data_IF_706245203706
#
_entry.id   IF_706245203706
#
_cell.length_a   1.000
_cell.length_b   1.000
_cell.length_c   1.000
_cell.angle_alpha   90.00
_cell.angle_beta   90.00
_cell.angle_gamma   90.00
#
_symmetry.space_group_name_H-M   'P 1'
#
loop_
_entity.id
_entity.type
_entity.pdbx_description
1 polymer ?
#
# COMPACT_ATOMS: atom_id res chain seq x y z
N UNK A 1 21.92 17.49 -27.02
CA UNK A 1 21.74 15.89 -27.39
C UNK A 1 20.73 15.18 -26.47
N UNK A 2 19.82 14.39 -27.32
CA UNK A 2 18.83 14.33 -26.05
C UNK A 2 19.03 12.69 -25.59
N UNK A 3 18.60 12.80 -24.28
CA UNK A 3 19.44 11.44 -23.85
C UNK A 3 19.06 10.16 -24.05
N UNK A 4 19.46 9.00 -23.59
CA UNK A 4 19.10 7.65 -24.19
C UNK A 4 18.00 7.62 -23.83
N UNK A 5 17.30 7.95 -22.56
CA UNK A 5 16.27 8.14 -21.76
C UNK A 5 14.91 8.81 -22.75
N UNK A 6 15.20 9.95 -23.29
CA UNK A 6 14.41 10.67 -24.39
C UNK A 6 13.94 10.33 -24.99
N UNK A 7 15.06 8.84 -26.12
CA UNK A 7 14.99 8.68 -26.93
C UNK A 7 14.25 7.21 -27.09
N UNK A 8 14.20 6.54 -25.85
CA UNK A 8 13.18 5.19 -25.48
C UNK A 8 12.30 6.21 -25.13
N UNK A 9 11.60 7.08 -24.24
CA UNK A 9 10.02 7.11 -24.25
C UNK A 9 9.33 8.07 -25.15
N UNK A 10 10.30 8.75 -26.37
CA UNK A 10 9.46 9.15 -28.10
C UNK A 10 9.11 7.48 -28.80
N UNK A 11 10.13 7.02 -28.57
CA UNK A 11 9.48 5.53 -29.17
C UNK A 11 8.63 4.77 -28.43
N UNK A 12 8.35 4.37 -26.89
CA UNK A 12 7.56 3.97 -26.46
C UNK A 12 5.73 4.58 -26.46
N UNK A 13 6.37 6.41 -26.60
CA UNK A 13 4.84 7.11 -27.13
C UNK A 13 4.52 7.59 -25.28
N UNK A 14 5.73 7.43 -24.25
CA UNK A 14 4.98 7.89 -22.93
C UNK A 14 6.12 8.27 -22.34
N UNK A 15 6.01 9.20 -21.06
CA UNK A 15 7.26 8.85 -19.60
C UNK A 15 7.09 8.06 -19.07
N UNK A 16 8.27 7.78 -19.14
CA UNK A 16 8.91 6.58 -17.64
C UNK A 16 8.66 7.33 -16.87
N UNK A 17 7.59 6.54 -15.49
CA UNK A 17 8.29 7.79 -14.15
C UNK A 17 9.67 7.56 -14.27
N UNK A 18 9.42 8.86 -13.07
CA UNK A 18 10.37 9.79 -12.55
C UNK A 18 10.73 9.29 -10.82
N UNK A 19 11.45 9.27 -9.98
CA UNK A 19 11.58 9.43 -8.79
C UNK A 19 10.83 10.08 -8.03
N UNK A 20 10.51 11.63 -8.58
CA UNK A 20 10.11 12.84 -7.77
C UNK A 20 8.66 12.47 -8.26
N UNK A 21 8.25 11.85 -9.43
CA UNK A 21 6.79 11.60 -9.92
C UNK A 21 5.99 11.02 -9.51
N UNK A 22 6.43 9.87 -7.99
CA UNK A 22 5.43 9.19 -7.60
C UNK A 22 4.97 9.87 -6.14
N UNK A 23 3.76 9.07 -6.50
CA UNK A 23 2.56 9.84 -5.70
C UNK A 23 2.31 8.44 -4.61
N UNK A 24 2.37 9.67 -3.35
CA UNK A 24 1.89 8.38 -2.03
C UNK A 24 0.18 7.79 -2.31
N UNK A 25 0.88 6.07 -2.06
CA UNK A 25 -0.70 5.29 -2.48
C UNK A 25 -1.52 5.51 -1.82
N UNK A 26 -2.47 6.26 -2.13
CA UNK A 26 -3.87 6.58 -1.44
C UNK A 26 -4.38 7.80 -1.36
N UNK A 27 -3.41 8.79 -1.78
CA UNK A 27 -3.92 10.23 -1.84
C UNK A 27 -4.40 10.70 -2.92
N UNK A 28 -4.41 9.95 -4.22
CA UNK A 28 -5.05 10.04 -5.13
C UNK A 28 -6.27 8.99 -4.89
N UNK A 29 -7.48 9.62 -5.51
CA UNK A 29 -8.37 7.87 -5.81
C UNK A 29 -8.45 7.33 -7.08
N UNK A 30 -8.61 6.12 -7.43
CA UNK A 30 -8.26 5.05 -8.81
C UNK A 30 -9.25 4.76 -8.42
N UNK A 31 -9.89 4.22 -9.69
CA UNK A 31 -11.51 3.81 -9.72
C UNK A 31 -11.15 2.62 -9.87
N UNK A 32 -11.54 1.87 -9.34
CA UNK A 32 -11.86 0.33 -8.63
C UNK A 32 -10.87 -0.15 -8.21
N UNK A 33 -9.65 0.11 -7.19
CA UNK A 33 -8.48 0.30 -6.70
C UNK A 33 -8.90 0.77 -5.07
N UNK A 34 -8.45 0.18 -4.34
CA UNK A 34 -8.08 0.60 -2.44
C UNK A 34 -7.17 0.26 -1.97
N UNK A 35 -6.17 1.17 -1.74
CA UNK A 35 -5.48 0.82 -0.56
C UNK A 35 -5.24 1.13 0.66
N UNK A 36 -4.63 0.65 0.90
CA UNK A 36 -4.14 0.11 2.71
C UNK A 36 -2.94 -0.20 3.03
N UNK A 37 -2.48 0.33 4.59
CA UNK A 37 -1.29 -0.19 4.90
C UNK A 37 -1.35 -1.25 5.68
N UNK A 38 -0.16 -2.11 6.18
CA UNK A 38 -0.22 -2.63 6.97
C UNK A 38 0.71 -2.60 7.79
N UNK A 39 0.67 -2.48 9.07
CA UNK A 39 2.24 -2.57 9.66
C UNK A 39 3.26 -3.57 9.89
N UNK A 40 4.64 -3.65 9.62
CA UNK A 40 5.54 -4.36 9.93
C UNK A 40 5.67 -4.72 11.32
N UNK A 41 5.31 -6.25 11.81
CA UNK A 41 5.68 -6.80 12.66
C UNK A 41 7.11 -6.98 12.92
N UNK A 42 8.27 -6.72 12.56
CA UNK A 42 9.59 -7.06 12.93
C UNK A 42 9.84 -8.48 13.12
N UNK A 43 8.92 -9.27 12.92
CA UNK A 43 9.57 -10.74 12.97
C UNK A 43 10.18 -11.59 11.61
N UNK A 44 9.30 -11.36 10.69
CA UNK A 44 9.65 -11.99 8.85
C UNK A 44 10.70 -10.59 8.12
N UNK A 45 10.94 -11.47 7.22
CA UNK A 45 10.71 -10.46 5.85
C UNK A 45 9.67 -9.96 5.32
N UNK A 46 8.89 -8.99 4.98
CA UNK A 46 7.83 -8.66 4.15
C UNK A 46 7.66 -9.22 3.39
N UNK A 47 8.41 -9.71 2.59
CA UNK A 47 7.44 -11.33 1.26
C UNK A 47 7.35 -12.24 2.08
N UNK A 48 7.29 -12.52 3.51
CA UNK A 48 6.83 -13.59 3.96
C UNK A 48 5.35 -13.06 4.71
N UNK A 49 5.37 -11.85 5.50
CA UNK A 49 4.65 -11.37 6.31
C UNK A 49 3.22 -10.64 5.19
N UNK A 50 3.90 -10.37 4.18
CA UNK A 50 2.81 -9.67 3.07
C UNK A 50 1.94 -11.20 2.55
N UNK A 51 2.78 -12.00 1.96
CA UNK A 51 2.05 -13.62 2.00
C UNK A 51 1.34 -14.21 3.26
N UNK A 52 1.43 -14.19 4.36
CA UNK A 52 0.68 -14.85 5.59
C UNK A 52 -0.64 -13.41 5.57
N UNK A 53 -0.81 -12.83 4.90
CA UNK A 53 -1.63 -11.30 5.64
C UNK A 53 -3.14 -12.21 4.60
N UNK A 54 -2.92 -12.87 3.62
CA UNK A 54 -4.62 -13.05 2.60
C UNK A 54 -4.00 -14.56 2.78
N UNK A 55 -3.36 -15.40 2.97
CA UNK A 55 -2.90 -17.05 3.03
C UNK A 55 -3.92 -17.91 3.86
N UNK A 56 -4.10 -17.51 5.01
CA UNK A 56 -4.74 -18.24 6.30
C UNK A 56 -5.68 -18.07 6.13
N UNK A 57 -6.47 -16.65 5.89
CA UNK A 57 -7.56 -16.27 5.84
C UNK A 57 -8.26 -16.91 4.94
N UNK A 58 -9.59 -17.79 5.60
CA UNK A 58 -10.31 -19.23 5.21
C UNK A 58 -11.93 -19.04 5.88
N UNK A 59 -13.17 -19.08 5.24
CA UNK A 59 -12.98 -19.15 3.66
C UNK A 59 -12.56 -17.66 3.12
N UNK A 60 -12.25 -17.25 1.50
CA UNK A 60 -11.23 -16.60 1.41
C UNK A 60 -13.33 -15.75 0.65
N UNK A 61 -13.06 -14.17 0.91
CA UNK A 61 -13.95 -13.39 0.68
C UNK A 61 -14.08 -12.70 -0.52
N UNK A 62 -13.05 -12.46 -1.18
CA UNK A 62 -12.35 -11.99 -2.37
C UNK A 62 -12.61 -13.10 -3.18
N UNK A 63 -13.52 -12.87 -4.60
CA UNK A 63 -13.67 -13.73 -4.91
C UNK A 63 -12.90 -13.66 -6.27
N UNK A 64 -12.24 -12.48 -6.71
CA UNK A 64 -11.61 -11.81 -8.70
C UNK A 64 -11.03 -11.00 -8.06
N UNK A 65 -9.85 -10.59 -8.73
CA UNK A 65 -8.86 -9.76 -8.88
C UNK A 65 -7.67 -9.73 -8.12
N UNK A 66 -7.14 -8.56 -7.18
CA UNK A 66 -5.84 -9.20 -7.11
C UNK A 66 -5.22 -8.02 -5.62
N UNK A 67 -4.13 -8.67 -5.45
CA UNK A 67 -3.84 -7.49 -3.61
C UNK A 67 -2.32 -8.12 -4.52
N UNK A 68 -1.62 -6.83 -4.17
CA UNK A 68 -0.50 -5.92 -4.45
C UNK A 68 0.59 -5.07 -3.58
N UNK A 69 1.68 -5.16 -3.64
CA UNK A 69 2.57 -4.17 -2.67
C UNK A 69 2.81 -2.72 -3.61
N UNK A 70 2.00 -1.99 -3.20
CA UNK A 70 2.75 -0.56 -4.07
C UNK A 70 3.71 0.50 -3.71
N UNK A 71 4.68 -0.33 -3.12
CA UNK A 71 6.32 0.05 -3.33
C UNK A 71 6.64 1.46 -2.29
N UNK A 72 5.38 1.67 -1.42
CA UNK A 72 5.64 3.03 -0.47
C UNK A 72 5.52 2.42 0.55
N UNK A 73 6.74 3.01 1.71
CA UNK A 73 5.87 2.57 2.90
C UNK A 73 6.14 3.85 4.19
N UNK A 74 5.39 3.74 4.97
CA UNK A 74 4.64 5.23 6.02
C UNK A 74 5.52 5.15 7.42
N UNK A 75 5.97 5.71 7.92
CA UNK A 75 6.32 5.63 9.85
C UNK A 75 5.84 6.97 9.86
N UNK A 76 4.63 7.07 11.20
CA UNK A 76 3.98 8.05 11.71
C UNK A 76 5.16 8.12 12.90
N UNK A 77 4.93 9.57 13.31
CA UNK A 77 5.81 10.06 14.60
C UNK A 77 5.67 8.54 16.40
N UNK A 78 7.07 8.14 16.22
CA UNK A 78 6.76 6.89 17.54
C UNK A 78 6.11 5.79 17.19
N UNK A 79 5.58 5.59 15.79
CA UNK A 79 5.15 4.31 15.61
C UNK A 79 5.63 3.55 14.44
N UNK A 80 5.54 2.28 14.41
CA UNK A 80 5.74 1.02 12.99
C UNK A 80 5.83 1.43 12.18
N UNK A 81 6.83 1.11 11.07
CA UNK A 81 6.25 1.14 9.70
C UNK A 81 5.23 0.69 9.04
N UNK A 82 4.97 1.29 8.32
CA UNK A 82 3.49 0.41 7.36
C UNK A 82 4.16 0.17 5.97
N UNK A 83 3.66 -1.03 5.41
CA UNK A 83 3.36 -0.97 3.97
C UNK A 83 2.45 -0.37 3.39
N UNK A 84 2.73 -0.26 1.87
CA UNK A 84 1.53 -0.22 1.07
C UNK A 84 1.03 -1.15 0.30
N UNK A 85 -0.10 -1.33 0.32
CA UNK A 85 -0.59 -2.55 -0.30
C UNK A 85 -2.22 -1.91 -1.25
N UNK A 86 -2.45 -2.34 -2.71
CA UNK A 86 -3.57 -1.89 -2.99
C UNK A 86 -4.11 -3.46 -3.85
N UNK A 87 -5.39 -2.95 -3.79
CA UNK A 87 -6.58 -4.09 -3.98
C UNK A 87 -7.69 -4.18 -5.28
N UNK A 88 -7.37 -4.88 -6.09
CA UNK A 88 -8.68 -4.40 -7.21
C UNK A 88 -9.50 -5.20 -7.57
N UNK A 89 -10.86 -5.39 -8.15
CA UNK A 89 -11.57 -6.17 -8.39
C UNK A 89 -12.88 -6.28 -7.57
N UNK A 90 -12.16 -7.55 -6.91
CA UNK A 90 -13.17 -7.66 -5.52
C UNK A 90 -13.23 -6.68 -4.38
N UNK A 91 -13.25 -5.36 -4.40
CA UNK A 91 -12.74 -4.85 -3.40
C UNK A 91 -13.05 -4.91 -2.03
N UNK A 92 -14.58 -5.05 -1.87
CA UNK A 92 -14.94 -5.35 -0.87
C UNK A 92 -14.60 -6.99 -0.31
N UNK A 93 -14.73 -8.19 -0.94
CA UNK A 93 -13.82 -9.05 -0.59
C UNK A 93 -12.49 -9.30 0.01
N UNK A 94 -11.77 -8.22 -0.94
CA UNK A 94 -10.54 -8.52 -0.42
C UNK A 94 -9.93 -6.92 0.58
N UNK A 95 -11.09 -6.15 1.29
CA UNK A 95 -11.22 -5.52 2.34
C UNK A 95 -10.92 -6.17 3.87
N UNK A 96 -12.58 -7.48 3.17
CA UNK A 96 -12.84 -8.30 4.47
C UNK A 96 -11.74 -9.16 4.51
N UNK A 97 -10.68 -9.74 3.66
CA UNK A 97 -9.62 -10.56 3.31
C UNK A 97 -8.63 -10.14 4.18
N UNK A 98 -8.13 -8.86 3.97
CA UNK A 98 -6.81 -7.79 4.19
C UNK A 98 -7.44 -7.77 5.87
N UNK A 99 -8.30 -7.12 6.75
CA UNK A 99 -8.92 -6.80 7.79
C UNK A 99 -8.81 -8.24 8.76
N UNK A 100 -9.44 -9.46 8.27
CA UNK A 100 -9.30 -10.86 8.88
C UNK A 100 -8.00 -11.50 9.15
N UNK A 101 -7.27 -11.25 8.17
CA UNK A 101 -5.55 -11.35 8.07
C UNK A 101 -4.87 -10.58 9.18
N UNK A 102 -5.08 -8.99 8.79
CA UNK A 102 -4.30 -8.28 10.17
C UNK A 102 -4.45 -8.65 11.46
N UNK A 103 -6.09 -8.66 11.56
CA UNK A 103 -6.49 -8.99 13.07
C UNK A 103 -5.45 -10.90 13.45
N UNK A 104 -5.40 -11.66 12.66
CA UNK A 104 -5.13 -12.78 12.43
C UNK A 104 -3.85 -12.89 13.07
N UNK A 105 -3.29 -11.84 12.46
CA UNK A 105 -1.85 -11.46 13.07
C UNK A 105 -1.04 -10.53 13.60
N UNK A 106 -2.10 -9.75 14.41
CA UNK A 106 -1.83 -8.82 15.29
C UNK A 106 -1.32 -7.72 14.74
N UNK A 107 -1.77 -7.12 13.61
CA UNK A 107 -1.29 -6.31 12.81
C UNK A 107 -1.97 -4.89 12.84
N UNK A 108 -1.81 -3.85 12.81
CA UNK A 108 -2.36 -2.72 12.60
C UNK A 108 -2.83 -2.11 11.11
N UNK A 109 -3.74 -1.88 10.94
CA UNK A 109 -3.86 -1.53 9.54
C UNK A 109 -3.94 -0.11 9.46
N UNK A 110 -3.84 0.97 8.41
CA UNK A 110 -3.90 2.14 8.02
C UNK A 110 -4.16 2.65 6.61
N UNK A 111 -4.79 3.66 6.73
CA UNK A 111 -5.23 3.92 5.35
C UNK A 111 -5.21 5.86 5.26
N UNK A 112 -5.31 6.21 4.42
CA UNK A 112 -4.97 7.82 3.90
C UNK A 112 -6.13 8.71 3.88
N UNK A 113 -6.83 9.46 4.94
CA UNK A 113 -7.98 9.91 5.12
C UNK A 113 -7.81 11.20 4.80
N UNK A 114 -8.46 12.38 4.03
CA UNK A 114 -8.74 13.85 4.29
C UNK A 114 -6.82 13.97 4.69
N UNK A 115 -5.64 13.88 3.72
CA UNK A 115 -4.52 14.32 4.19
C UNK A 115 -3.96 13.49 5.57
N UNK A 116 -4.19 12.59 6.22
CA UNK A 116 -4.14 12.28 7.07
C UNK A 116 -4.09 10.64 7.21
N UNK A 117 -2.92 9.95 7.78
CA UNK A 117 -2.62 8.51 7.97
C UNK A 117 -3.36 7.83 9.08
N UNK A 118 -4.34 7.44 8.81
CA UNK A 118 -5.30 6.80 10.21
C UNK A 118 -4.93 5.49 10.17
N UNK A 119 -5.01 5.43 11.16
CA UNK A 119 -4.53 3.36 11.96
C UNK A 119 -5.16 3.11 12.93
N UNK A 120 -5.98 1.84 12.45
CA UNK A 120 -6.79 1.18 12.98
C UNK A 120 -7.08 0.98 14.54
N UNK A 121 -5.96 1.77 15.24
CA UNK A 121 -6.21 1.96 16.63
C UNK A 121 -6.78 3.21 16.88
N UNK A 122 -7.13 3.96 16.34
CA UNK A 122 -7.67 5.11 16.39
C UNK A 122 -6.65 6.66 16.33
N UNK A 123 -5.13 6.20 16.45
CA UNK A 123 -4.42 6.90 15.89
C UNK A 123 -4.52 7.82 14.47
N UNK A 124 -4.05 9.37 14.77
CA UNK A 124 -4.11 9.92 13.28
C UNK A 124 -3.08 10.85 13.68
N UNK A 125 -2.48 10.87 12.12
CA UNK A 125 -1.05 11.56 11.93
C UNK A 125 -1.48 12.27 10.51
N UNK A 126 -1.23 13.84 10.66
CA UNK A 126 -1.05 14.69 9.47
C UNK A 126 -0.19 14.00 8.76
N UNK A 127 -0.20 13.84 6.94
CA UNK A 127 0.96 13.08 6.63
C UNK A 127 2.16 13.86 6.42
N UNK A 128 2.04 15.11 6.17
CA UNK A 128 3.37 16.11 6.81
C UNK A 128 4.31 15.64 7.58
N UNK A 129 3.76 15.09 8.62
CA UNK A 129 4.53 14.60 10.23
C UNK A 129 5.15 13.45 9.51
N UNK A 130 4.63 12.53 9.00
CA UNK A 130 5.00 11.39 8.31
C UNK A 130 6.56 11.15 8.09
N UNK A 131 7.27 10.18 8.02
CA UNK A 131 8.23 10.05 7.21
C UNK A 131 7.41 8.85 5.91
N UNK A 132 8.16 9.19 4.81
CA UNK A 132 7.76 8.32 3.38
C UNK A 132 8.59 7.94 2.90
N UNK A 133 9.00 6.87 2.21
CA UNK A 133 9.98 6.25 1.73
C UNK A 133 9.53 4.91 0.34
N UNK A 134 9.74 5.42 -0.48
CA UNK A 134 9.40 4.96 -1.87
C UNK A 134 10.90 3.78 -2.40
N UNK A 135 10.26 2.41 -2.45
CA UNK A 135 11.12 1.54 -2.86
C UNK A 135 11.75 1.69 -4.59
#
# INVERSE_FOLDING_TARGET
>A
MASQLDRLERILGGKFERRDARVIPGTQSVDGVEFAYFSDDGKNQFAKQFKSLTRDVKPRAATRGGLNESGCRITPPDGPTFHAIEYHGDVEGWRKDVNAGAIGLGLLLARIEDGNFVISDGRRFPLSVCQVDFK
#
